data_IF_375437018071
#
_entry.id   IF_375437018071
#
_cell.length_a   1.000
_cell.length_b   1.000
_cell.length_c   1.000
_cell.angle_alpha   90.00
_cell.angle_beta   90.00
_cell.angle_gamma   90.00
#
_symmetry.space_group_name_H-M   'P 1'
#
loop_
_entity.id
_entity.type
_entity.pdbx_description
1 polymer ?
#
# COMPACT_ATOMS: atom_id res chain seq x y z
N UNK A 1 99.72 -63.92 20.13
CA UNK A 1 99.72 -63.52 18.17
C UNK A 1 98.50 -64.21 17.48
N UNK A 2 97.09 -63.51 17.85
CA UNK A 2 96.06 -63.59 16.79
C UNK A 2 95.09 -62.49 16.57
N UNK A 3 95.56 -61.80 15.74
CA UNK A 3 94.95 -60.37 14.64
C UNK A 3 93.72 -61.03 14.06
N UNK A 4 92.91 -60.59 14.41
CA UNK A 4 91.66 -60.85 13.17
C UNK A 4 91.59 -59.65 12.63
N UNK A 5 91.01 -60.00 11.22
CA UNK A 5 90.93 -58.52 10.42
C UNK A 5 90.01 -57.50 10.52
N UNK A 6 90.04 -56.38 9.96
CA UNK A 6 88.74 -55.46 10.08
C UNK A 6 87.94 -55.47 8.69
N UNK A 7 86.54 -56.04 9.42
CA UNK A 7 85.68 -56.28 8.27
C UNK A 7 85.21 -54.71 7.43
N UNK A 8 85.12 -54.06 6.61
CA UNK A 8 84.89 -53.49 5.42
C UNK A 8 83.33 -52.59 5.95
N UNK A 9 83.10 -51.34 5.72
CA UNK A 9 81.65 -50.78 6.28
C UNK A 9 80.94 -51.32 5.14
N UNK A 10 79.72 -51.28 5.20
CA UNK A 10 78.58 -51.49 4.64
C UNK A 10 77.98 -49.97 3.86
N UNK A 11 77.48 -50.13 2.55
CA UNK A 11 77.36 -48.73 1.83
C UNK A 11 76.25 -48.37 2.82
N UNK A 12 75.77 -46.91 2.87
CA UNK A 12 74.37 -46.50 3.38
C UNK A 12 73.35 -46.23 2.00
N UNK A 13 72.12 -46.50 2.64
CA UNK A 13 71.11 -46.24 1.37
C UNK A 13 71.14 -44.83 1.05
N UNK A 14 70.66 -44.18 0.02
CA UNK A 14 70.54 -42.57 -0.60
C UNK A 14 69.43 -42.72 0.04
N UNK A 15 69.72 -41.25 0.81
CA UNK A 15 68.19 -40.58 1.36
C UNK A 15 67.23 -39.85 0.28
N UNK A 16 66.41 -40.72 -0.27
CA UNK A 16 66.03 -39.71 -1.63
C UNK A 16 65.29 -38.26 -0.81
N UNK A 17 65.87 -36.86 -0.95
CA UNK A 17 65.41 -35.96 -1.29
C UNK A 17 63.98 -35.66 -1.60
N UNK A 18 62.71 -35.61 -0.88
CA UNK A 18 61.43 -35.32 -1.40
C UNK A 18 61.94 -33.59 -2.26
N UNK A 19 61.49 -33.69 -3.37
CA UNK A 19 61.83 -32.92 -4.22
C UNK A 19 60.47 -31.87 -3.68
N UNK A 20 60.83 -30.60 -3.25
CA UNK A 20 59.59 -29.56 -2.82
C UNK A 20 58.75 -29.10 -4.15
N UNK A 21 57.63 -29.10 -4.00
CA UNK A 21 56.68 -28.97 -5.11
C UNK A 21 56.80 -27.30 -5.55
N UNK A 22 57.05 -26.93 -6.91
CA UNK A 22 57.33 -25.82 -6.97
C UNK A 22 56.18 -24.77 -6.62
N UNK A 23 56.88 -23.75 -6.21
CA UNK A 23 55.84 -22.40 -5.41
C UNK A 23 55.31 -21.46 -6.83
N UNK A 24 54.08 -20.94 -6.37
CA UNK A 24 53.66 -19.98 -7.64
C UNK A 24 53.71 -18.45 -6.88
N UNK A 25 54.02 -17.31 -7.44
CA UNK A 25 53.62 -16.28 -7.05
C UNK A 25 52.63 -15.85 -7.80
N UNK A 26 51.26 -15.38 -7.24
CA UNK A 26 49.97 -15.31 -8.04
C UNK A 26 49.65 -13.99 -7.18
N UNK A 27 48.80 -13.13 -8.41
CA UNK A 27 48.01 -11.47 -7.97
C UNK A 27 46.87 -11.62 -7.93
N UNK A 28 46.07 -11.91 -6.95
CA UNK A 28 44.72 -12.15 -6.70
C UNK A 28 44.23 -10.85 -6.63
N UNK A 29 43.22 -10.15 -7.73
CA UNK A 29 41.95 -9.16 -7.17
C UNK A 29 40.90 -9.69 -7.22
N UNK A 30 40.33 -9.59 -6.10
CA UNK A 30 39.04 -10.42 -5.51
C UNK A 30 38.11 -8.91 -4.80
N UNK A 31 36.84 -9.17 -5.96
CA UNK A 31 36.34 -7.88 -5.70
C UNK A 31 37.36 -6.57 -5.95
N UNK A 32 37.27 -5.85 -4.47
CA UNK A 32 37.65 -4.32 -4.71
C UNK A 32 39.56 -4.97 -3.83
N UNK A 33 39.30 -5.75 -3.57
CA UNK A 33 40.69 -6.16 -2.58
C UNK A 33 42.07 -6.50 -3.11
N UNK A 34 43.04 -6.31 -3.04
CA UNK A 34 44.71 -6.85 -4.04
C UNK A 34 44.95 -7.88 -2.83
N UNK A 35 45.08 -8.94 -3.29
CA UNK A 35 46.57 -9.53 -2.81
C UNK A 35 46.96 -10.96 -2.98
N UNK A 36 48.12 -10.71 -2.93
CA UNK A 36 49.69 -11.47 -3.46
C UNK A 36 49.05 -13.15 -2.81
N UNK A 37 49.80 -13.90 -3.13
CA UNK A 37 49.26 -15.28 -2.43
C UNK A 37 50.29 -16.23 -3.15
N UNK A 38 51.44 -17.15 -1.68
CA UNK A 38 52.19 -18.23 -2.69
C UNK A 38 51.49 -19.56 -2.49
N UNK A 39 51.50 -19.93 -3.59
CA UNK A 39 50.48 -21.31 -3.58
C UNK A 39 51.73 -22.56 -3.89
N UNK A 40 51.76 -23.96 -3.53
CA UNK A 40 52.12 -25.14 -3.87
C UNK A 40 51.85 -25.23 -5.70
N UNK A 41 52.33 -25.85 -6.48
CA UNK A 41 52.15 -26.15 -7.65
C UNK A 41 52.38 -27.00 -7.81
N UNK A 42 51.96 -28.58 -7.71
CA UNK A 42 51.90 -29.66 -8.88
C UNK A 42 51.98 -29.33 -10.19
N UNK A 43 52.92 -29.90 -11.09
CA UNK A 43 52.93 -29.92 -12.61
C UNK A 43 52.00 -29.14 -13.48
N UNK A 44 50.87 -29.27 -13.16
CA UNK A 44 49.72 -28.31 -13.68
C UNK A 44 48.32 -28.17 -12.99
N UNK A 45 48.39 -27.19 -11.81
CA UNK A 45 47.91 -26.37 -11.20
C UNK A 45 46.87 -25.49 -12.38
N UNK A 46 45.58 -25.36 -12.28
CA UNK A 46 44.56 -25.03 -12.25
C UNK A 46 44.05 -23.46 -11.33
N UNK A 47 43.35 -22.42 -12.47
CA UNK A 47 43.36 -21.10 -11.91
C UNK A 47 42.01 -21.51 -10.42
N UNK A 48 41.45 -22.41 -10.61
CA UNK A 48 40.28 -22.69 -9.97
C UNK A 48 40.99 -23.59 -8.34
N UNK A 49 42.27 -24.13 -8.58
CA UNK A 49 42.78 -24.95 -7.04
C UNK A 49 43.77 -24.07 -7.00
N UNK A 50 44.37 -22.99 -7.55
CA UNK A 50 45.16 -21.99 -7.35
C UNK A 50 44.22 -21.29 -6.19
N UNK A 51 43.15 -20.57 -6.49
CA UNK A 51 42.34 -19.81 -5.52
C UNK A 51 41.78 -20.65 -4.47
N UNK A 52 41.84 -21.62 -4.52
CA UNK A 52 41.25 -22.14 -3.48
C UNK A 52 42.33 -22.73 -2.32
N UNK A 53 43.54 -23.07 -2.93
CA UNK A 53 45.00 -22.99 -1.98
C UNK A 53 45.03 -21.71 -1.68
N UNK A 54 45.10 -20.35 -2.14
CA UNK A 54 45.27 -18.96 -1.85
C UNK A 54 44.16 -18.95 -0.68
N UNK A 55 43.23 -20.02 -0.25
CA UNK A 55 41.93 -19.91 0.30
C UNK A 55 41.05 -18.79 -0.01
N UNK A 56 40.96 -18.29 -1.19
CA UNK A 56 39.83 -17.78 -1.85
C UNK A 56 39.12 -18.83 -2.36
N UNK A 57 37.36 -18.55 -1.34
CA UNK A 57 36.30 -19.45 -2.06
C UNK A 57 35.77 -18.38 -2.80
N UNK A 58 35.39 -19.24 -4.10
CA UNK A 58 34.44 -18.82 -5.39
C UNK A 58 33.18 -19.72 -5.40
N UNK A 59 31.97 -18.43 -5.09
CA UNK A 59 30.33 -18.91 -5.39
C UNK A 59 30.41 -19.46 -6.59
N UNK A 60 29.09 -19.86 -6.68
CA UNK A 60 28.55 -20.47 -8.62
C UNK A 60 28.24 -19.11 -9.12
N UNK A 61 27.90 -17.68 -8.88
CA UNK A 61 27.76 -16.96 -9.41
C UNK A 61 29.22 -16.02 -9.97
N UNK A 62 30.24 -16.08 -9.15
CA UNK A 62 31.04 -15.20 -9.10
C UNK A 62 32.23 -15.66 -10.78
N UNK A 63 32.39 -14.73 -11.10
CA UNK A 63 33.92 -14.54 -12.10
C UNK A 63 34.87 -14.83 -12.49
N UNK A 64 35.53 -15.36 -12.53
CA UNK A 64 37.03 -15.41 -12.32
C UNK A 64 37.61 -15.11 -13.88
N UNK A 65 38.90 -14.78 -13.65
CA UNK A 65 39.43 -14.32 -15.09
C UNK A 65 40.59 -14.27 -14.79
N UNK A 66 41.64 -15.24 -15.73
CA UNK A 66 41.55 -16.16 -16.89
C UNK A 66 40.65 -16.95 -16.36
N UNK A 67 40.22 -18.22 -16.77
CA UNK A 67 39.03 -19.44 -16.97
C UNK A 67 39.85 -19.74 -15.77
N UNK A 68 38.38 -20.35 -14.93
CA UNK A 68 38.86 -21.56 -13.18
C UNK A 68 39.48 -22.83 -14.08
N UNK A 69 39.55 -23.18 -15.28
CA UNK A 69 40.50 -24.20 -16.44
C UNK A 69 41.39 -23.98 -16.59
N UNK A 70 41.88 -22.73 -16.94
CA UNK A 70 43.41 -22.15 -17.25
C UNK A 70 44.23 -22.78 -16.20
N UNK A 71 45.60 -22.59 -16.80
CA UNK A 71 46.53 -22.98 -16.14
C UNK A 71 47.10 -22.27 -15.55
N UNK A 72 47.52 -22.43 -14.59
CA UNK A 72 47.91 -21.12 -13.58
C UNK A 72 49.93 -21.00 -13.89
N UNK A 73 49.84 -19.61 -13.71
CA UNK A 73 51.84 -19.93 -14.40
C UNK A 73 51.98 -18.36 -13.05
N UNK A 74 53.99 -18.59 -13.23
CA UNK A 74 54.14 -17.46 -12.14
C UNK A 74 53.96 -16.34 -12.44
N UNK A 75 53.75 -15.45 -11.35
CA UNK A 75 53.68 -13.73 -11.37
C UNK A 75 51.92 -13.44 -12.25
N UNK A 76 51.27 -14.78 -12.50
CA UNK A 76 49.84 -14.63 -12.88
C UNK A 76 48.81 -13.55 -12.16
N UNK A 77 48.12 -12.60 -12.98
CA UNK A 77 46.78 -11.79 -12.31
C UNK A 77 45.61 -12.38 -12.93
N UNK A 78 45.34 -13.04 -11.06
CA UNK A 78 43.66 -13.69 -11.73
C UNK A 78 42.40 -12.76 -10.92
N UNK A 79 41.69 -12.33 -11.32
CA UNK A 79 40.27 -11.63 -11.28
C UNK A 79 39.26 -12.37 -11.24
N UNK A 80 38.70 -12.45 -9.40
CA UNK A 80 37.58 -12.81 -9.12
C UNK A 80 36.48 -11.56 -8.99
N UNK A 81 35.24 -11.43 -9.79
CA UNK A 81 34.18 -10.67 -9.93
C UNK A 81 33.60 -11.45 -9.11
N UNK A 82 33.12 -10.94 -7.59
CA UNK A 82 32.17 -11.33 -7.16
C UNK A 82 31.07 -11.06 -7.26
N UNK A 83 29.91 -11.92 -7.32
CA UNK A 83 28.56 -11.77 -7.87
C UNK A 83 27.97 -11.83 -6.63
N UNK A 84 26.51 -11.33 -5.99
CA UNK A 84 25.80 -11.63 -4.87
C UNK A 84 24.24 -11.26 -5.01
N UNK A 85 23.50 -12.26 -4.48
CA UNK A 85 22.05 -12.26 -5.22
C UNK A 85 21.05 -12.23 -3.91
N UNK A 86 21.29 -11.20 -2.65
CA UNK A 86 20.92 -11.31 -1.34
C UNK A 86 19.22 -10.73 -1.37
N UNK A 87 18.37 -11.54 -0.59
CA UNK A 87 17.24 -10.73 -0.81
C UNK A 87 17.03 -9.34 0.36
N UNK A 88 17.03 -8.58 0.02
CA UNK A 88 16.63 -7.04 1.05
C UNK A 88 14.79 -6.79 0.86
N UNK A 89 14.79 -6.35 2.20
CA UNK A 89 13.34 -5.29 2.74
C UNK A 89 13.58 -4.64 2.82
N UNK A 90 12.82 -4.05 1.79
CA UNK A 90 12.53 -2.43 1.60
C UNK A 90 10.74 -1.84 2.25
N UNK A 91 11.01 -1.12 3.22
CA UNK A 91 9.40 -0.67 3.42
C UNK A 91 9.08 0.83 3.17
N UNK A 92 7.63 0.93 2.28
CA UNK A 92 7.53 2.06 1.79
C UNK A 92 5.99 2.25 2.73
N UNK A 93 5.94 3.72 3.07
CA UNK A 93 4.40 3.66 3.45
C UNK A 93 2.81 4.05 3.23
N UNK A 94 2.00 4.09 3.30
CA UNK A 94 0.53 3.25 3.02
C UNK A 94 0.05 4.73 3.81
N UNK A 95 -0.66 5.77 2.52
CA UNK A 95 -1.19 6.84 3.49
C UNK A 95 -3.15 6.30 4.18
N UNK A 96 -2.96 7.00 5.32
CA UNK A 96 -4.50 6.45 5.34
C UNK A 96 -5.98 7.22 4.75
N UNK A 97 -6.95 6.47 4.66
CA UNK A 97 -7.83 6.69 4.37
C UNK A 97 -9.03 8.17 5.18
N UNK A 98 -9.35 8.81 4.55
CA UNK A 98 -10.19 9.44 5.35
C UNK A 98 -11.45 9.02 5.07
N UNK A 99 -11.80 9.06 6.45
CA UNK A 99 -13.84 8.50 6.52
C UNK A 99 -14.34 9.29 7.56
N UNK A 100 -16.04 9.86 6.80
CA UNK A 100 -16.73 10.61 7.54
C UNK A 100 -17.56 9.69 8.34
N UNK A 101 -18.15 9.77 9.38
CA UNK A 101 -19.35 9.63 10.03
C UNK A 101 -20.30 10.46 10.66
N UNK A 102 -21.50 10.16 10.22
CA UNK A 102 -22.66 11.03 10.19
C UNK A 102 -22.98 11.09 11.72
N UNK A 103 -23.32 11.54 12.76
CA UNK A 103 -23.45 11.76 13.87
C UNK A 103 -24.25 12.33 14.49
N UNK A 104 -26.06 12.28 15.24
CA UNK A 104 -25.89 13.13 16.46
C UNK A 104 -25.47 13.97 17.43
N UNK A 105 -24.79 13.28 17.77
CA UNK A 105 -23.85 13.57 19.17
C UNK A 105 -23.37 15.02 18.81
N UNK A 106 -22.56 15.56 18.10
CA UNK A 106 -22.26 16.81 17.49
C UNK A 106 -23.39 17.92 16.72
N UNK A 107 -23.36 19.43 17.35
CA UNK A 107 -24.74 20.27 16.47
C UNK A 107 -24.70 19.56 14.91
N UNK A 108 -25.74 19.43 14.15
CA UNK A 108 -25.85 19.04 12.86
C UNK A 108 -24.81 20.77 12.01
N UNK A 109 -24.21 20.23 11.33
CA UNK A 109 -23.07 21.38 10.19
C UNK A 109 -21.60 21.37 11.05
N UNK A 110 -21.69 20.74 12.28
CA UNK A 110 -20.12 20.68 12.93
C UNK A 110 -19.70 19.02 12.34
N UNK A 111 -18.20 19.84 12.59
CA UNK A 111 -17.34 18.79 12.01
C UNK A 111 -16.24 18.41 13.61
N UNK A 112 -16.13 16.88 13.86
CA UNK A 112 -15.06 16.66 14.63
C UNK A 112 -14.21 15.63 14.71
N UNK A 113 -12.84 15.68 14.41
CA UNK A 113 -12.01 14.38 14.26
C UNK A 113 -12.56 13.52 15.25
N UNK A 114 -12.22 12.35 15.31
CA UNK A 114 -12.58 11.44 16.25
C UNK A 114 -11.70 10.63 16.35
N UNK A 115 -10.73 10.19 14.64
CA UNK A 115 -9.94 9.51 15.15
C UNK A 115 -8.68 10.16 14.34
N UNK A 116 -7.74 10.19 14.62
CA UNK A 116 -6.35 10.38 14.02
C UNK A 116 -5.68 9.19 12.61
N UNK A 117 -5.39 9.86 12.07
CA UNK A 117 -4.72 8.52 10.82
C UNK A 117 -3.44 8.12 11.22
N UNK A 118 -3.17 7.18 10.89
CA UNK A 118 -2.15 6.26 10.84
C UNK A 118 -1.47 5.81 9.89
N UNK A 119 -0.39 6.04 9.24
CA UNK A 119 -0.13 5.55 8.34
C UNK A 119 0.66 4.05 8.71
N UNK A 120 -0.05 3.58 7.06
CA UNK A 120 0.36 1.60 7.34
C UNK A 120 1.96 1.50 6.43
N UNK A 121 2.52 0.27 6.35
CA UNK A 121 3.54 -0.25 5.73
C UNK A 121 3.39 -1.28 4.86
N UNK A 122 4.09 -0.85 3.73
CA UNK A 122 3.86 -2.11 2.95
C UNK A 122 5.36 -2.58 3.02
N UNK A 123 5.61 -3.69 3.44
CA UNK A 123 6.97 -4.52 2.93
C UNK A 123 7.29 -4.93 1.62
N UNK A 124 8.06 -4.71 0.82
CA UNK A 124 8.76 -4.79 -0.41
C UNK A 124 9.85 -5.50 -0.11
N UNK A 125 9.70 -7.15 -0.86
CA UNK A 125 11.58 -8.11 -1.15
C UNK A 125 11.44 -7.83 -2.03
N UNK A 126 13.14 -7.24 -2.03
CA UNK A 126 13.67 -6.91 -3.63
C UNK A 126 14.92 -7.86 -3.52
N UNK A 127 15.14 -9.03 -4.86
CA UNK A 127 16.50 -9.24 -4.43
C UNK A 127 17.35 -8.26 -5.58
N UNK A 128 18.63 -8.61 -4.48
CA UNK A 128 19.72 -7.06 -4.73
C UNK A 128 20.79 -7.94 -5.64
N UNK A 129 21.10 -7.57 -7.02
CA UNK A 129 22.23 -8.06 -7.55
C UNK A 129 23.25 -7.34 -7.27
N UNK A 130 24.67 -7.14 -6.59
CA UNK A 130 25.94 -7.01 -6.75
C UNK A 130 27.10 -7.71 -7.65
N UNK A 131 27.43 -6.85 -7.97
CA UNK A 131 29.33 -6.95 -8.66
C UNK A 131 29.89 -6.65 -7.81
N UNK A 132 31.18 -6.95 -7.22
CA UNK A 132 32.36 -6.32 -6.39
C UNK A 132 31.56 -5.84 -5.07
N UNK A 133 30.72 -5.91 -4.69
CA UNK A 133 29.63 -5.06 -3.49
C UNK A 133 29.15 -3.69 -4.24
N UNK A 134 29.17 -3.48 -5.93
CA UNK A 134 28.33 -1.98 -6.06
C UNK A 134 26.75 -3.01 -6.57
N UNK A 135 25.94 -2.77 -6.23
CA UNK A 135 24.40 -2.45 -6.63
C UNK A 135 24.85 -3.10 -8.09
N UNK A 136 24.20 -3.63 -9.12
CA UNK A 136 24.00 -3.50 -10.53
C UNK A 136 22.32 -4.02 -10.94
N UNK A 137 21.59 -4.25 -10.44
CA UNK A 137 20.42 -4.59 -10.68
C UNK A 137 19.33 -4.61 -9.18
N UNK A 138 18.23 -4.72 -9.18
CA UNK A 138 17.24 -5.10 -8.66
C UNK A 138 16.13 -5.76 -9.03
N UNK A 139 15.20 -7.18 -8.84
CA UNK A 139 14.36 -7.89 -9.26
C UNK A 139 13.37 -7.74 -7.61
N UNK A 140 12.09 -7.36 -8.55
CA UNK A 140 10.72 -7.15 -7.66
C UNK A 140 10.84 -8.89 -7.28
N UNK A 141 10.18 -9.47 -6.06
CA UNK A 141 10.29 -10.82 -5.68
C UNK A 141 8.86 -10.64 -5.07
N UNK A 142 8.62 -9.88 -3.92
CA UNK A 142 6.89 -9.58 -3.58
C UNK A 142 6.65 -7.98 -3.32
N UNK A 143 5.01 -8.32 -2.83
CA UNK A 143 5.27 -6.75 -1.67
C UNK A 143 3.86 -7.34 -1.27
N UNK A 144 3.80 -7.16 0.50
CA UNK A 144 2.72 -7.36 1.23
C UNK A 144 2.36 -6.29 1.96
N UNK A 145 1.10 -6.09 2.59
CA UNK A 145 0.84 -5.33 3.67
C UNK A 145 1.76 -5.53 4.99
N UNK A 146 2.75 -4.68 5.96
CA UNK A 146 2.94 -5.20 6.93
C UNK A 146 2.09 -4.03 8.07
N UNK A 147 1.60 -3.25 7.90
CA UNK A 147 1.15 -2.52 9.12
C UNK A 147 -0.46 -2.00 8.31
N UNK A 148 -1.29 -2.04 8.88
CA UNK A 148 -2.41 -1.97 8.01
C UNK A 148 -2.59 -0.26 8.39
N UNK A 149 -3.10 0.76 7.59
CA UNK A 149 -3.22 1.96 8.15
C UNK A 149 -4.55 2.14 8.78
N UNK A 150 -4.67 3.33 9.73
CA UNK A 150 -5.60 3.56 10.43
C UNK A 150 -6.52 4.80 10.06
N UNK A 151 -7.53 4.84 9.73
CA UNK A 151 -7.98 5.96 8.87
C UNK A 151 -8.10 7.11 9.73
N UNK A 152 -8.14 7.97 8.83
CA UNK A 152 -9.03 10.08 10.12
C UNK A 152 -10.08 9.82 9.68
N UNK A 153 -10.92 9.56 10.69
CA UNK A 153 -12.01 9.29 10.75
C UNK A 153 -12.85 10.75 11.76
N UNK A 154 -13.66 11.56 10.73
CA UNK A 154 -14.25 12.80 11.10
C UNK A 154 -16.13 12.50 11.05
N UNK A 155 -16.28 12.98 12.77
CA UNK A 155 -17.60 12.75 12.53
C UNK A 155 -18.33 14.30 12.18
N UNK A 156 -19.68 14.08 11.30
CA UNK A 156 -20.10 14.97 11.12
C UNK A 156 -21.49 15.04 11.10
N UNK A 157 -21.64 16.49 11.95
CA UNK A 157 -23.38 16.69 13.16
C UNK A 157 -24.06 16.39 11.43
N UNK A 158 -25.28 15.37 12.04
CA UNK A 158 -26.60 15.33 11.35
C UNK A 158 -27.80 15.54 12.25
N UNK A 159 -28.60 15.93 11.56
CA UNK A 159 -30.21 15.89 12.14
C UNK A 159 -30.49 14.27 12.23
N UNK A 160 -31.48 13.95 13.10
CA UNK A 160 -31.78 12.50 13.29
C UNK A 160 -32.66 11.49 11.67
N UNK A 161 -33.62 12.77 11.87
CA UNK A 161 -34.25 12.36 10.50
C UNK A 161 -33.97 12.69 9.37
N UNK A 162 -32.05 12.73 9.19
CA UNK A 162 -31.87 12.74 7.98
C UNK A 162 -30.33 11.55 7.99
N UNK A 163 -30.33 10.73 9.11
CA UNK A 163 -29.29 9.75 9.58
C UNK A 163 -29.89 8.57 8.39
N UNK A 164 -28.95 7.96 8.08
CA UNK A 164 -29.29 6.38 6.68
C UNK A 164 -29.96 5.64 8.04
N UNK A 165 -29.95 5.23 9.18
CA UNK A 165 -30.59 4.55 9.77
C UNK A 165 -32.39 4.76 10.29
N UNK A 166 -32.28 5.97 10.63
CA UNK A 166 -34.13 6.75 10.30
C UNK A 166 -34.97 6.69 9.11
N UNK A 167 -33.98 6.94 7.99
CA UNK A 167 -34.83 7.12 6.62
C UNK A 167 -35.83 6.12 6.20
N UNK A 168 -37.14 5.72 6.04
CA UNK A 168 -37.79 4.69 6.04
C UNK A 168 -37.22 5.21 4.00
N UNK A 169 -37.18 3.55 3.60
CA UNK A 169 -36.89 3.35 2.33
C UNK A 169 -37.92 4.11 1.10
N UNK A 170 -37.51 4.92 0.53
CA UNK A 170 -38.85 5.53 -0.06
C UNK A 170 -38.60 4.94 -1.88
N UNK A 171 -39.50 4.34 -2.48
CA UNK A 171 -39.77 4.01 -4.01
C UNK A 171 -38.66 4.69 -4.68
N UNK A 172 -38.35 5.99 -4.34
CA UNK A 172 -37.95 6.80 -5.28
C UNK A 172 -36.38 6.58 -5.30
N UNK A 173 -35.85 6.28 -4.61
CA UNK A 173 -34.31 5.43 -4.24
C UNK A 173 -33.93 4.70 -4.09
N UNK A 174 -35.38 3.63 -3.45
CA UNK A 174 -34.98 2.47 -2.84
C UNK A 174 -34.39 1.40 -4.17
N UNK A 175 -34.49 1.87 -5.36
CA UNK A 175 -34.34 0.96 -7.08
C UNK A 175 -32.46 1.31 -6.64
N UNK A 176 -31.70 2.46 -5.92
CA UNK A 176 -30.43 2.60 -6.21
C UNK A 176 -29.29 1.26 -5.59
N UNK A 177 -29.87 0.32 -4.84
CA UNK A 177 -29.07 -0.89 -4.07
C UNK A 177 -29.90 -1.79 -3.76
N UNK A 178 -30.71 -2.68 -4.74
CA UNK A 178 -31.17 -4.04 -4.61
C UNK A 178 -32.04 -3.72 -3.26
N UNK A 179 -32.42 -2.79 -2.92
CA UNK A 179 -33.77 -2.82 -2.29
C UNK A 179 -35.19 -2.90 -2.06
N UNK A 180 -35.35 -2.68 -3.26
CA UNK A 180 -36.51 -3.24 -3.74
C UNK A 180 -37.30 -4.58 -4.35
N UNK A 181 -35.96 -5.80 -4.17
CA UNK A 181 -36.28 -7.13 -4.10
C UNK A 181 -36.61 -7.81 -2.43
N UNK A 182 -36.66 -6.89 -2.16
CA UNK A 182 -36.70 -7.23 -0.34
C UNK A 182 -38.00 -6.83 0.19
N UNK A 183 -38.95 -6.36 -0.90
CA UNK A 183 -40.24 -5.92 -0.08
C UNK A 183 -41.18 -6.87 -1.40
N UNK A 184 -41.09 -7.82 -1.87
CA UNK A 184 -42.05 -8.97 -1.95
C UNK A 184 -41.35 -10.51 -1.35
N UNK A 185 -42.31 -10.75 -0.05
CA UNK A 185 -41.73 -12.23 0.72
C UNK A 185 -40.93 -12.65 0.74
N UNK A 186 -40.17 -12.36 1.99
CA UNK A 186 -38.92 -13.03 2.67
C UNK A 186 -39.08 -12.82 4.01
N UNK A 187 -38.46 -13.92 4.46
CA UNK A 187 -38.64 -13.58 6.18
C UNK A 187 -37.56 -12.91 6.85
N UNK A 188 -37.64 -11.83 7.94
CA UNK A 188 -36.73 -11.32 8.53
C UNK A 188 -35.06 -11.75 8.53
N UNK A 189 -35.39 -13.05 8.84
CA UNK A 189 -33.53 -13.58 8.65
C UNK A 189 -32.81 -13.11 7.34
N UNK A 190 -34.07 -13.70 6.03
CA UNK A 190 -33.30 -13.30 4.85
C UNK A 190 -32.95 -12.23 4.02
N UNK A 191 -33.53 -11.13 4.98
CA UNK A 191 -33.11 -9.80 4.67
C UNK A 191 -32.20 -8.92 5.28
N UNK A 192 -31.75 -9.88 6.36
CA UNK A 192 -30.51 -10.06 7.04
C UNK A 192 -29.25 -10.10 6.58
N UNK A 193 -29.13 -11.81 5.48
CA UNK A 193 -28.33 -12.06 4.95
C UNK A 193 -27.65 -11.32 3.93
N UNK A 194 -29.19 -10.82 2.53
CA UNK A 194 -28.39 -10.07 2.19
C UNK A 194 -28.10 -8.80 2.10
N UNK A 195 -27.43 -8.25 3.43
CA UNK A 195 -26.95 -7.10 3.58
C UNK A 195 -25.75 -6.74 3.65
N UNK A 196 -24.74 -7.82 3.84
CA UNK A 196 -23.41 -8.51 3.88
C UNK A 196 -22.79 -8.58 2.91
N UNK A 197 -21.80 -7.87 2.37
CA UNK A 197 -20.59 -7.98 1.74
C UNK A 197 -19.32 -8.76 2.90
N UNK A 198 -19.13 -9.75 2.19
CA UNK A 198 -18.53 -10.82 2.60
C UNK A 198 -17.16 -10.16 2.99
N UNK A 199 -16.37 -9.85 3.69
CA UNK A 199 -14.65 -9.56 3.87
C UNK A 199 -14.79 -7.79 3.64
N UNK A 200 -14.73 -6.74 4.41
CA UNK A 200 -14.08 -6.26 5.28
C UNK A 200 -14.74 -5.27 6.45
N UNK A 201 -13.65 -5.01 7.20
CA UNK A 201 -14.50 -4.54 8.41
C UNK A 201 -15.10 -3.02 8.84
N UNK A 202 -16.29 -3.19 8.10
CA UNK A 202 -17.09 -1.93 7.13
C UNK A 202 -18.13 -1.42 8.90
N UNK A 203 -17.40 -0.69 9.57
CA UNK A 203 -18.18 -0.22 10.72
C UNK A 203 -19.53 0.83 9.61
N UNK A 204 -20.14 0.03 9.91
CA UNK A 204 -21.47 0.56 8.82
C UNK A 204 -22.20 1.94 9.22
N UNK A 205 -22.01 2.76 10.64
CA UNK A 205 -21.71 4.01 10.47
C UNK A 205 -20.35 4.77 9.77
N UNK A 206 -19.54 4.40 8.94
CA UNK A 206 -18.46 5.25 8.19
C UNK A 206 -18.94 5.33 6.96
N UNK A 207 -18.45 6.26 6.22
CA UNK A 207 -18.71 6.33 4.92
C UNK A 207 -17.12 7.14 3.96
N UNK A 208 -16.91 6.55 3.11
CA UNK A 208 -15.74 7.21 2.56
C UNK A 208 -16.12 8.34 1.06
N UNK A 209 -15.69 9.33 1.19
CA UNK A 209 -15.61 9.91 -0.13
C UNK A 209 -15.50 9.15 -1.52
N UNK A 210 -16.76 9.09 -2.43
CA UNK A 210 -16.32 7.93 -3.62
C UNK A 210 -16.21 8.77 -4.51
N UNK A 211 -16.69 9.75 -5.09
CA UNK A 211 -16.27 10.74 -5.82
C UNK A 211 -16.49 12.68 -5.46
N UNK A 212 -16.07 13.11 -6.13
CA UNK A 212 -15.78 15.05 -5.44
C UNK A 212 -16.79 15.35 -6.97
N UNK A 213 -17.77 16.22 -6.66
CA UNK A 213 -18.47 16.89 -7.58
C UNK A 213 -17.96 18.38 -7.66
N UNK A 214 -17.03 19.17 -8.47
CA UNK A 214 -16.70 20.05 -8.53
C UNK A 214 -17.32 21.35 -8.75
N UNK A 215 -17.49 22.55 -8.10
CA UNK A 215 -18.04 23.79 -9.07
C UNK A 215 -19.53 23.40 -8.87
N UNK A 216 -20.02 23.15 -7.91
CA UNK A 216 -21.51 22.66 -7.58
C UNK A 216 -22.29 24.63 -7.20
N UNK A 217 -23.31 24.24 -8.13
CA UNK A 217 -23.99 25.71 -7.43
C UNK A 217 -24.21 25.30 -5.76
N UNK A 218 -24.54 26.15 -4.80
CA UNK A 218 -25.30 25.97 -4.09
C UNK A 218 -26.42 27.15 -3.53
N UNK A 219 -27.61 27.04 -3.65
CA UNK A 219 -28.65 27.97 -3.02
C UNK A 219 -29.12 26.86 -1.44
N UNK A 220 -29.67 27.74 -0.89
CA UNK A 220 -30.39 27.61 0.22
C UNK A 220 -31.80 27.48 0.50
N UNK A 221 -32.51 26.62 1.32
CA UNK A 221 -34.24 26.62 1.48
C UNK A 221 -34.34 26.30 2.89
N UNK A 222 -35.44 26.94 3.20
CA UNK A 222 -35.84 26.37 4.30
C UNK A 222 -37.64 26.14 4.42
N UNK A 223 -37.74 25.58 5.29
CA UNK A 223 -39.61 24.76 5.41
C UNK A 223 -40.74 26.24 5.09
N UNK A 224 -41.53 26.02 5.17
CA UNK A 224 -42.74 26.93 4.72
C UNK A 224 -42.28 28.31 3.07
N UNK A 225 -43.20 28.64 3.53
CA UNK A 225 -43.30 29.44 2.00
C UNK A 225 -42.29 30.91 1.95
N UNK A 226 -42.07 31.08 3.00
CA UNK A 226 -41.29 32.44 3.92
C UNK A 226 -40.01 32.02 3.48
N UNK A 227 -39.33 30.45 3.32
CA UNK A 227 -37.96 29.91 3.30
C UNK A 227 -37.98 29.27 2.07
N UNK A 228 -38.87 29.31 1.43
CA UNK A 228 -38.62 29.17 -0.74
C UNK A 228 -39.65 27.42 -0.98
N UNK A 229 -39.92 27.10 0.58
CA UNK A 229 -40.83 25.69 0.12
C UNK A 229 -42.29 25.78 0.25
N UNK A 230 -42.48 24.62 0.00
CA UNK A 230 -44.35 24.89 -0.50
C UNK A 230 -45.01 23.95 0.44
N UNK A 231 -44.01 23.01 1.38
CA UNK A 231 -44.68 22.48 1.88
C UNK A 231 -43.16 22.18 3.32
N UNK A 232 -43.54 20.88 4.36
CA UNK A 232 -42.49 20.88 5.21
C UNK A 232 -42.03 19.94 5.29
N UNK A 233 -42.01 19.04 3.66
CA UNK A 233 -41.53 17.82 3.45
C UNK A 233 -41.13 17.51 2.05
N UNK A 234 -39.82 17.02 2.08
CA UNK A 234 -39.06 17.16 0.87
C UNK A 234 -40.08 15.60 -0.50
N UNK A 235 -39.23 15.77 -1.76
CA UNK A 235 -39.86 15.12 -2.60
C UNK A 235 -39.48 13.56 -2.08
N UNK A 236 -38.90 12.90 -0.97
CA UNK A 236 -39.10 11.14 -0.74
C UNK A 236 -39.66 11.62 0.74
N UNK A 237 -40.45 12.46 1.46
CA UNK A 237 -41.20 12.14 2.25
C UNK A 237 -40.24 12.65 3.95
N UNK A 238 -38.74 12.67 3.38
CA UNK A 238 -38.33 13.50 4.53
C UNK A 238 -38.44 14.79 4.84
N UNK A 239 -38.54 15.19 6.76
CA UNK A 239 -39.16 16.55 6.33
C UNK A 239 -37.55 17.74 6.32
N UNK A 240 -38.53 18.50 5.85
CA UNK A 240 -37.00 19.67 5.89
C UNK A 240 -36.71 20.23 7.04
N UNK A 241 -35.29 19.79 7.06
CA UNK A 241 -34.93 20.72 8.29
C UNK A 241 -33.49 20.24 7.41
N UNK A 242 -32.21 21.34 8.15
CA UNK A 242 -30.53 20.99 8.06
C UNK A 242 -30.37 19.85 8.00
N UNK A 243 -29.67 19.60 6.88
CA UNK A 243 -29.14 18.05 6.09
C UNK A 243 -29.78 17.38 4.87
N UNK A 244 -31.43 18.11 4.75
CA UNK A 244 -31.77 17.53 3.58
C UNK A 244 -31.12 18.32 2.12
N UNK A 245 -31.26 17.25 1.53
CA UNK A 245 -30.58 18.34 -0.15
C UNK A 245 -31.77 17.79 -0.92
N UNK A 246 -31.85 18.83 -1.69
CA UNK A 246 -32.43 19.09 -3.51
C UNK A 246 -31.47 19.08 -4.35
N UNK A 247 -31.41 17.82 -5.19
CA UNK A 247 -31.18 17.49 -6.30
C UNK A 247 -31.19 17.31 -7.07
N UNK A 248 -30.72 17.42 -8.79
CA UNK A 248 -30.84 16.35 -9.96
C UNK A 248 -30.91 15.09 -9.76
N UNK A 249 -31.59 14.02 -10.07
CA UNK A 249 -31.64 12.87 -9.85
C UNK A 249 -30.37 12.12 -10.17
N UNK A 250 -30.28 12.68 -12.14
CA UNK A 250 -29.94 12.70 -13.08
C UNK A 250 -28.22 12.35 -12.85
N UNK A 251 -27.65 13.12 -12.32
CA UNK A 251 -26.57 13.74 -11.66
C UNK A 251 -26.14 13.12 -10.10
N UNK A 252 -27.39 13.17 -9.01
CA UNK A 252 -26.87 12.62 -7.90
C UNK A 252 -28.33 12.04 -7.92
N UNK A 253 -28.23 10.48 -7.71
CA UNK A 253 -29.45 9.57 -7.45
C UNK A 253 -29.73 9.93 -5.78
N UNK A 254 -31.09 9.97 -5.38
CA UNK A 254 -31.80 10.45 -4.21
C UNK A 254 -31.52 8.95 -3.39
N UNK A 255 -31.39 9.35 -2.18
CA UNK A 255 -30.91 8.64 -0.93
C UNK A 255 -28.98 8.58 -1.01
N UNK A 256 -28.79 9.33 -1.84
CA UNK A 256 -27.16 9.54 -1.83
C UNK A 256 -26.88 10.31 -0.43
N UNK A 257 -25.82 10.09 0.16
CA UNK A 257 -25.12 10.82 1.25
C UNK A 257 -24.15 11.55 0.63
N UNK A 258 -23.94 12.89 1.10
CA UNK A 258 -23.21 13.63 0.72
C UNK A 258 -22.47 14.43 1.81
N UNK A 259 -20.86 14.85 1.65
CA UNK A 259 -20.47 15.56 2.48
C UNK A 259 -20.15 16.75 1.25
N UNK A 260 -20.60 18.36 2.12
CA UNK A 260 -20.76 19.37 1.12
C UNK A 260 -19.70 20.63 2.02
N UNK A 261 -19.05 20.89 0.97
CA UNK A 261 -17.84 22.00 1.84
C UNK A 261 -18.21 22.87 2.39
N UNK A 262 -18.45 23.37 3.81
CA UNK A 262 -19.32 24.76 4.26
C UNK A 262 -20.36 24.13 4.75
N UNK A 263 -21.03 23.23 4.23
CA UNK A 263 -22.40 22.96 5.02
C UNK A 263 -22.52 21.80 5.99
N UNK A 264 -21.69 20.26 5.58
CA UNK A 264 -21.06 19.04 6.46
C UNK A 264 -22.23 18.35 6.15
N UNK A 265 -22.73 17.32 6.64
CA UNK A 265 -23.24 16.12 6.05
C UNK A 265 -24.92 16.66 5.08
N UNK A 266 -24.84 15.83 4.18
CA UNK A 266 -25.99 16.06 3.59
C UNK A 266 -26.73 14.53 2.77
N UNK A 267 -28.12 14.43 3.13
CA UNK A 267 -28.78 13.53 2.24
C UNK A 267 -29.71 13.89 1.02
N UNK A 268 -29.78 13.25 0.11
CA UNK A 268 -30.28 13.24 -1.42
C UNK A 268 -31.53 12.79 -1.20
N UNK A 269 -32.72 13.85 -0.42
CA UNK A 269 -34.21 13.39 -0.53
C UNK A 269 -34.92 14.50 -1.07
N UNK A 270 -34.68 15.38 -1.91
CA UNK A 270 -35.43 16.19 -2.28
C UNK A 270 -35.16 16.71 -4.09
N UNK A 271 -36.20 16.93 -4.79
CA UNK A 271 -36.25 17.67 -5.79
C UNK A 271 -36.64 18.59 -6.47
N UNK A 272 -36.16 20.22 -7.34
CA UNK A 272 -36.84 21.13 -7.47
C UNK A 272 -36.94 21.20 -9.11
N UNK A 273 -37.97 21.81 -9.36
CA UNK A 273 -38.33 22.23 -11.06
C UNK A 273 -36.41 22.67 -11.52
N UNK A 274 -36.19 24.17 -11.14
CA UNK A 274 -34.86 24.81 -11.33
C UNK A 274 -33.65 23.76 -10.63
N UNK A 275 -33.71 22.70 -9.99
CA UNK A 275 -32.75 22.09 -9.30
C UNK A 275 -32.04 20.85 -10.48
N UNK A 276 -31.55 21.36 -11.39
CA UNK A 276 -30.80 21.09 -12.26
C UNK A 276 -29.67 20.86 -12.72
N UNK A 277 -28.93 19.89 -12.83
CA UNK A 277 -27.02 19.69 -13.51
C UNK A 277 -26.26 19.46 -11.85
N UNK A 278 -25.76 20.27 -12.51
CA UNK A 278 -24.81 20.32 -10.60
C UNK A 278 -24.83 22.08 -9.72
N UNK A 279 -26.43 21.51 -9.97
CA UNK A 279 -27.28 23.22 -8.92
C UNK A 279 -27.79 21.71 -7.87
N UNK A 280 -27.76 22.48 -6.72
CA UNK A 280 -27.90 21.96 -5.33
C UNK A 280 -28.84 22.67 -4.35
N UNK A 281 -29.99 22.62 -3.69
CA UNK A 281 -30.76 23.13 -2.96
C UNK A 281 -30.46 22.82 -1.07
N UNK A 282 -30.15 23.43 -0.42
CA UNK A 282 -29.44 23.03 0.55
C UNK A 282 -30.78 23.24 2.06
N UNK A 283 -31.04 22.79 3.10
CA UNK A 283 -32.00 22.98 3.54
C UNK A 283 -31.56 23.21 4.60
N UNK A 284 -32.38 24.71 5.49
CA UNK A 284 -31.97 24.95 6.74
C UNK A 284 -33.18 25.11 7.83
N UNK A 285 -32.74 25.27 9.07
CA UNK A 285 -34.01 25.40 9.44
C UNK A 285 -34.67 26.62 10.38
N UNK A 286 -33.79 27.52 9.52
CA UNK A 286 -34.68 29.12 9.45
C UNK A 286 -34.68 29.80 8.05
N UNK A 287 -35.49 30.28 7.30
CA UNK A 287 -35.27 30.85 6.16
C UNK A 287 -34.14 32.11 6.24
N UNK A 288 -33.85 32.41 7.23
CA UNK A 288 -32.75 33.53 7.88
C UNK A 288 -31.36 32.72 7.61
N UNK A 289 -31.45 31.28 7.97
CA UNK A 289 -29.94 30.92 7.72
C UNK A 289 -29.86 30.29 6.56
N UNK A 290 -30.87 29.96 5.36
CA UNK A 290 -31.06 30.04 4.39
C UNK A 290 -30.42 30.97 3.40
N UNK A 291 -31.07 32.59 3.70
CA UNK A 291 -30.51 33.57 3.31
C UNK A 291 -29.27 33.99 3.21
N UNK A 292 -28.83 33.72 4.26
CA UNK A 292 -27.24 34.47 5.05
C UNK A 292 -26.13 33.13 4.42
N UNK A 293 -26.65 31.94 3.80
CA UNK A 293 -25.86 31.06 2.85
C UNK A 293 -26.31 31.97 1.63
N UNK A 294 -26.51 31.91 1.06
CA UNK A 294 -26.87 32.86 0.04
C UNK A 294 -26.83 31.84 -1.25
N UNK A 295 -26.26 32.35 -2.26
CA UNK A 295 -25.47 31.45 -3.94
C UNK A 295 -24.15 31.33 -3.44
N UNK A 296 -23.81 30.21 -3.58
CA UNK A 296 -21.99 29.90 -3.40
C UNK A 296 -21.67 28.36 -4.15
N UNK A 297 -20.52 28.42 -5.30
CA UNK A 297 -19.83 27.20 -5.37
C UNK A 297 -19.24 26.91 -4.30
N UNK A 298 -19.52 25.41 -4.53
CA UNK A 298 -19.08 24.52 -3.50
C UNK A 298 -18.50 23.39 -4.41
N UNK A 299 -17.66 22.43 -3.18
CA UNK A 299 -17.52 20.91 -3.71
C UNK A 299 -18.32 20.32 -2.70
N UNK A 300 -18.57 19.00 -3.66
CA UNK A 300 -19.64 17.95 -2.86
C UNK A 300 -19.19 17.13 -3.53
N UNK A 301 -18.73 16.25 -2.12
CA UNK A 301 -18.43 14.56 -2.12
C UNK A 301 -19.68 13.26 -1.89
N UNK A 302 -19.53 13.04 -2.97
CA UNK A 302 -20.58 11.50 -2.61
C UNK A 302 -20.02 10.69 -2.04
N UNK A 303 -20.47 10.21 -0.52
CA UNK A 303 -19.96 9.20 0.38
C UNK A 303 -20.96 7.74 0.42
N UNK A 304 -19.85 6.71 0.23
CA UNK A 304 -20.66 5.36 0.45
C UNK A 304 -19.48 4.57 0.95
N UNK A 305 -20.32 3.50 1.18
CA UNK A 305 -19.40 2.18 2.05
C UNK A 305 -18.05 1.97 1.10
#
# INVERSE_FOLDING_TARGET
>A
IVTAPATAPKPQPAIAEKEQAPKLHLNLIVGKQTKSAEVEAPDRLSVAEALKAAGVTVNKLDRVFPAASTTAYEGMTIRVQQVTNDLAKRYTSVAAQLMYRPTTSIKAGAQKQIQAPRAGKIEIVERVWTLNGKETGREFISKKLAVAPQPRIIALGARSNVLPENIRPHRRYASAKGYINSFRGGSPRDRAAAMVPENQSDDVSTLRPIRCIENVATTGYAAGRAGGSISNWTATGVRCTYGAVAVDPRLIPLGTKLYIEGYGYGFACDTGGAIKGKHIDLAFDSARAAMNHGRRRTRVWILGR
#
